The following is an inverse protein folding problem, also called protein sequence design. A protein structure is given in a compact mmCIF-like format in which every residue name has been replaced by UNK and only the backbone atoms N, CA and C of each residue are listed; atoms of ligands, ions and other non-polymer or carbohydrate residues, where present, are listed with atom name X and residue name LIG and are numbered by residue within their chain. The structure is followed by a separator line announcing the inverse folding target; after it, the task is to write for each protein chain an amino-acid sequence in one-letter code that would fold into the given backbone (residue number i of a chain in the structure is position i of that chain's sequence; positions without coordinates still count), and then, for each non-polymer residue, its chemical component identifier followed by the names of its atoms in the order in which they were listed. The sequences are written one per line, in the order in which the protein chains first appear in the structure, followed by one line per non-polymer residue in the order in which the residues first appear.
data_IF_092695888933
#
_entry.id   IF_092695888933
#
_cell.length_a   1.000
_cell.length_b   1.000
_cell.length_c   1.000
_cell.angle_alpha   90.00
_cell.angle_beta   90.00
_cell.angle_gamma   90.00
#
_symmetry.space_group_name_H-M   'P 1'
#
loop_
_entity.id
_entity.type
_entity.pdbx_description
1 polymer ?
#
# COMPACT_ATOMS: atom_id res chain seq x y z
N UNK A 1 12.89 -16.26 1.70
CA UNK A 1 14.80 -16.44 2.25
C UNK A 1 15.28 -15.35 1.21
N UNK A 2 15.49 -14.61 0.15
CA UNK A 2 16.71 -14.21 -0.20
C UNK A 2 15.85 -12.61 -0.13
N UNK A 3 15.10 -12.25 0.37
CA UNK A 3 14.82 -10.96 1.09
C UNK A 3 15.68 -11.01 2.88
N UNK A 4 15.29 -12.08 3.09
CA UNK A 4 16.19 -12.00 4.87
C UNK A 4 17.55 -11.64 4.24
N UNK A 5 18.22 -12.48 3.22
CA UNK A 5 19.51 -12.48 3.28
C UNK A 5 20.00 -11.06 2.48
N UNK A 6 18.96 -10.70 1.53
CA UNK A 6 19.53 -8.97 0.98
C UNK A 6 19.33 -8.31 2.46
N UNK A 7 18.45 -8.06 3.18
CA UNK A 7 18.68 -7.26 4.61
C UNK A 7 20.24 -7.49 5.13
N UNK A 8 20.22 -8.75 5.67
CA UNK A 8 21.79 -8.98 6.02
C UNK A 8 22.81 -8.46 5.35
N UNK A 9 22.96 -8.70 4.10
CA UNK A 9 24.02 -8.24 3.33
C UNK A 9 23.68 -6.16 3.08
N UNK A 10 22.37 -5.83 3.67
CA UNK A 10 22.17 -4.19 3.38
C UNK A 10 22.66 -3.81 5.41
N UNK A 11 23.16 -4.66 6.41
CA UNK A 11 23.31 -3.98 7.62
C UNK A 11 22.04 -4.10 8.42
N UNK A 12 20.80 -4.48 7.74
CA UNK A 12 19.80 -4.48 8.71
C UNK A 12 20.26 -5.55 9.85
N UNK A 13 19.53 -5.45 11.05
CA UNK A 13 19.46 -6.51 12.43
C UNK A 13 18.77 -7.14 12.54
N UNK A 14 19.09 -8.59 12.22
CA UNK A 14 17.70 -9.16 12.19
C UNK A 14 17.53 -9.98 13.69
N UNK A 15 16.75 -9.14 14.40
CA UNK A 15 16.16 -9.18 15.94
C UNK A 15 15.55 -10.62 16.05
N UNK A 16 14.59 -11.41 15.17
CA UNK A 16 13.78 -12.13 15.73
C UNK A 16 13.26 -12.95 14.33
N UNK A 17 13.30 -14.26 14.50
CA UNK A 17 13.53 -14.95 12.93
C UNK A 17 14.89 -15.46 12.20
N UNK A 18 14.60 -14.86 10.52
CA UNK A 18 15.41 -14.92 9.79
C UNK A 18 15.68 -16.29 9.22
N UNK A 19 15.21 -16.95 9.21
CA UNK A 19 15.27 -18.47 8.86
C UNK A 19 13.92 -19.43 8.50
N UNK A 20 13.90 -20.40 8.11
CA UNK A 20 12.83 -21.46 7.41
C UNK A 20 12.61 -21.85 9.10
N UNK A 21 11.45 -22.28 9.59
CA UNK A 21 11.20 -22.90 10.34
C UNK A 21 10.91 -24.08 10.12
N UNK A 22 11.77 -25.22 10.97
CA UNK A 22 11.79 -26.35 11.21
C UNK A 22 11.15 -27.36 12.25
N UNK A 23 9.93 -26.67 12.92
CA UNK A 23 9.34 -27.08 13.92
C UNK A 23 8.30 -27.96 13.73
N UNK A 24 7.62 -28.71 14.83
CA UNK A 24 6.30 -29.46 14.68
C UNK A 24 5.18 -28.78 13.56
N UNK A 25 4.98 -29.76 12.64
CA UNK A 25 3.87 -29.53 11.59
C UNK A 25 4.95 -28.87 10.04
N UNK A 26 6.27 -28.61 9.71
CA UNK A 26 6.88 -27.90 9.17
C UNK A 26 7.03 -28.84 7.87
N UNK A 27 7.00 -30.43 8.49
CA UNK A 27 7.38 -31.71 7.29
C UNK A 27 6.66 -31.45 5.96
N UNK A 28 7.45 -31.16 4.71
CA UNK A 28 6.93 -31.26 3.81
C UNK A 28 6.52 -29.83 3.39
N UNK A 29 6.96 -28.68 3.98
CA UNK A 29 6.23 -27.47 4.21
C UNK A 29 6.89 -26.35 3.71
N UNK A 30 6.83 -25.17 3.47
CA UNK A 30 7.93 -23.94 2.89
C UNK A 30 7.38 -23.15 4.00
N UNK A 31 7.82 -23.09 4.96
CA UNK A 31 7.33 -22.77 6.29
C UNK A 31 8.53 -20.81 6.74
N UNK A 32 8.65 -20.12 6.88
CA UNK A 32 9.54 -18.90 7.29
C UNK A 32 9.00 -18.77 8.65
N UNK A 33 9.88 -18.23 9.69
CA UNK A 33 10.00 -17.95 11.47
C UNK A 33 9.11 -16.67 10.88
N UNK A 34 8.23 -16.13 11.82
CA UNK A 34 7.85 -14.63 11.72
C UNK A 34 9.57 -13.87 11.85
N UNK A 35 9.68 -12.71 11.04
CA UNK A 35 11.19 -12.70 11.09
C UNK A 35 11.27 -10.84 11.26
N UNK A 36 11.89 -10.31 12.39
CA UNK A 36 11.74 -9.06 12.87
C UNK A 36 13.07 -8.26 12.32
N UNK A 37 13.64 -6.92 11.07
CA UNK A 37 14.74 -6.84 11.09
C UNK A 37 14.46 -4.84 12.03
N UNK A 38 15.42 -4.31 12.51
CA UNK A 38 15.57 -3.21 13.06
C UNK A 38 16.83 -2.60 12.28
N UNK A 39 17.18 -0.77 12.43
CA UNK A 39 18.21 -0.46 11.56
C UNK A 39 18.26 -0.16 10.21
N UNK A 40 16.71 -0.78 9.76
CA UNK A 40 16.59 -0.33 8.28
C UNK A 40 16.66 1.13 8.03
N UNK A 41 16.70 1.43 7.04
CA UNK A 41 16.57 2.76 6.65
C UNK A 41 15.90 2.73 4.72
N UNK A 42 15.41 3.73 4.53
CA UNK A 42 14.51 3.44 3.45
C UNK A 42 14.83 3.34 1.76
N UNK A 43 15.81 3.24 2.32
CA UNK A 43 16.82 3.21 0.80
C UNK A 43 17.21 2.05 0.51
N UNK A 44 16.71 0.82 1.62
CA UNK A 44 17.04 -0.59 1.69
C UNK A 44 16.25 -1.25 1.12
N UNK A 45 16.67 -2.54 0.17
CA UNK A 45 15.37 -2.97 -0.66
C UNK A 45 14.07 -3.70 -0.04
N UNK A 46 14.39 -4.39 1.01
CA UNK A 46 13.52 -4.63 2.30
C UNK A 46 12.82 -3.73 2.19
N UNK A 47 12.77 -2.28 2.59
CA UNK A 47 11.99 -1.14 2.67
C UNK A 47 10.83 -0.63 1.60
N UNK A 48 11.49 -0.96 0.51
CA UNK A 48 11.22 -0.07 -1.00
C UNK A 48 10.45 -1.26 -1.67
N UNK A 49 11.04 -2.90 -1.42
CA UNK A 49 10.48 -3.51 -2.16
C UNK A 49 9.25 -4.83 -1.61
N UNK A 50 8.11 -5.30 -1.90
CA UNK A 50 7.28 -6.25 -1.87
C UNK A 50 7.96 -7.66 -1.17
N UNK A 51 7.93 -7.87 -0.02
CA UNK A 51 8.83 -9.21 0.31
C UNK A 51 7.86 -10.14 0.31
N UNK A 52 6.39 -9.99 0.83
CA UNK A 52 5.12 -10.66 0.24
C UNK A 52 5.32 -11.91 1.38
N UNK A 53 5.67 -12.13 2.78
CA UNK A 53 6.05 -12.94 3.31
C UNK A 53 6.25 -12.21 5.68
N UNK A 54 6.37 -12.69 6.02
CA UNK A 54 6.01 -12.93 7.50
C UNK A 54 7.64 -11.99 7.90
N UNK A 55 7.51 -10.96 7.07
CA UNK A 55 9.17 -9.89 7.83
C UNK A 55 8.63 -9.27 7.63
N UNK A 56 9.25 -8.15 8.52
CA UNK A 56 8.86 -6.82 9.42
C UNK A 56 10.44 -5.92 8.97
N UNK A 57 10.23 -5.06 9.02
CA UNK A 57 11.26 -3.79 9.16
C UNK A 57 10.86 -2.61 9.69
N UNK A 58 11.74 -2.41 10.57
CA UNK A 58 11.45 -0.93 11.76
C UNK A 58 12.29 -0.04 11.37
N UNK A 59 11.87 1.48 10.53
CA UNK A 59 12.60 2.38 10.71
C UNK A 59 11.84 3.30 11.75
N UNK A 60 13.27 3.93 12.67
CA UNK A 60 12.68 5.14 13.60
C UNK A 60 12.20 6.27 12.96
N UNK A 61 11.95 7.14 12.99
CA UNK A 61 11.21 8.55 13.02
C UNK A 61 11.32 9.49 14.04
N UNK A 62 12.10 10.46 14.39
CA UNK A 62 11.99 11.80 14.99
C UNK A 62 10.61 12.51 15.13
N UNK A 63 9.97 12.78 13.85
CA UNK A 63 9.19 13.90 13.91
C UNK A 63 7.76 13.00 12.90
N UNK A 64 6.68 13.87 13.17
CA UNK A 64 5.41 13.38 12.54
C UNK A 64 5.86 13.75 10.81
N UNK A 65 6.57 14.95 10.30
CA UNK A 65 6.93 14.78 9.28
C UNK A 65 7.98 13.68 8.73
N UNK A 66 8.73 13.01 9.51
CA UNK A 66 9.57 12.21 8.96
C UNK A 66 8.44 10.81 8.64
N UNK A 67 7.71 10.65 9.90
CA UNK A 67 6.89 9.50 9.76
C UNK A 67 5.94 9.65 8.42
N UNK A 68 5.79 10.54 7.94
CA UNK A 68 4.65 11.28 6.40
C UNK A 68 5.89 10.58 5.24
N UNK A 69 7.00 11.25 5.09
CA UNK A 69 7.67 10.98 4.30
C UNK A 69 8.84 9.69 4.12
N UNK A 70 9.32 9.43 5.63
CA UNK A 70 9.22 7.59 5.40
C UNK A 70 8.40 6.62 4.79
N UNK A 71 7.08 7.33 5.00
CA UNK A 71 5.65 6.52 4.87
C UNK A 71 5.19 6.46 3.21
N UNK A 72 5.62 8.44 2.68
CA UNK A 72 5.52 7.92 1.37
C UNK A 72 6.63 7.91 0.77
N UNK A 73 7.72 7.89 0.72
CA UNK A 73 8.49 6.91 0.12
C UNK A 73 8.93 5.98 -0.33
N UNK A 74 7.78 5.21 -0.66
CA UNK A 74 7.63 3.77 -1.61
C UNK A 74 6.87 3.97 -2.87
N UNK A 75 6.73 3.39 -3.53
CA UNK A 75 6.19 2.87 -4.71
C UNK A 75 4.61 2.13 -4.51
N UNK A 76 4.68 2.10 -3.17
CA UNK A 76 3.15 1.59 -2.85
C UNK A 76 2.53 2.02 -2.10
N UNK A 77 1.07 1.73 -2.37
CA UNK A 77 -0.11 2.48 -1.12
C UNK A 77 -1.07 1.75 -1.22
N UNK A 78 -1.06 0.89 -0.66
CA UNK A 78 -2.40 -0.13 -0.50
C UNK A 78 -3.20 0.20 0.74
N UNK A 79 -2.19 0.63 1.90
CA UNK A 79 -3.06 1.02 3.04
C UNK A 79 -1.75 1.55 4.33
N UNK A 80 -2.50 1.91 5.05
CA UNK A 80 -1.01 2.40 6.54
C UNK A 80 -2.24 2.39 7.21
N UNK A 81 -1.45 2.51 8.61
CA UNK A 81 -1.95 2.47 10.10
C UNK A 81 -1.51 3.30 10.75
N UNK A 82 -1.87 4.33 11.59
CA UNK A 82 -1.26 4.81 12.50
C UNK A 82 -1.77 5.20 13.72
N UNK A 83 -1.04 4.83 14.83
CA UNK A 83 -1.77 4.80 16.54
C UNK A 83 -1.35 5.73 16.76
N UNK A 84 -2.22 6.89 17.74
CA UNK A 84 -2.21 8.01 18.50
C UNK A 84 -3.09 8.48 19.26
N UNK A 85 -3.16 8.60 20.10
CA UNK A 85 -4.10 9.27 20.88
C UNK A 85 -4.00 10.64 20.80
N UNK A 86 -3.54 11.86 20.01
CA UNK A 86 -3.74 12.95 19.54
C UNK A 86 -4.61 12.78 18.23
N UNK A 87 -5.88 13.51 18.34
CA UNK A 87 -6.65 13.57 16.83
C UNK A 87 -6.48 14.45 16.25
N UNK A 88 -5.81 15.43 16.29
CA UNK A 88 -5.58 15.96 15.18
C UNK A 88 -4.07 15.46 14.67
N UNK A 89 -3.04 14.73 15.41
CA UNK A 89 -1.99 13.98 14.52
C UNK A 89 -3.19 13.15 13.30
N UNK A 90 -3.68 11.91 14.05
CA UNK A 90 -5.08 11.38 13.29
C UNK A 90 -5.16 11.90 12.12
N UNK A 91 -5.98 12.79 12.38
CA UNK A 91 -6.32 13.95 11.12
C UNK A 91 -4.96 14.28 10.02
N UNK A 92 -3.96 14.89 10.29
CA UNK A 92 -3.17 15.14 9.72
C UNK A 92 -2.51 14.06 9.07
N UNK A 93 -1.92 13.09 9.53
CA UNK A 93 -1.61 11.49 9.25
C UNK A 93 -2.44 10.92 7.99
N UNK A 94 -3.76 11.21 8.57
CA UNK A 94 -4.63 10.33 6.84
C UNK A 94 -4.97 11.11 5.94
N UNK A 95 -4.37 12.30 6.50
CA UNK A 95 -4.53 13.56 4.80
C UNK A 95 -3.17 12.98 3.98
N UNK A 96 -2.44 13.15 4.79
CA UNK A 96 -0.83 13.18 4.01
C UNK A 96 0.18 11.85 3.87
N UNK A 97 -0.77 10.79 4.44
CA UNK A 97 0.22 9.66 3.73
C UNK A 97 -1.10 9.05 2.61
N UNK A 98 0.21 8.85 1.72
CA UNK A 98 -0.60 8.28 0.37
C UNK A 98 -0.55 7.06 0.13
N UNK A 99 -1.93 6.37 0.87
CA UNK A 99 -2.33 5.20 0.77
C UNK A 99 -3.95 4.90 0.38
N UNK A 100 -4.34 4.01 -0.21
CA UNK A 100 -6.07 4.17 -0.60
C UNK A 100 -6.93 3.57 0.83
N UNK A 101 -5.99 3.39 1.93
CA UNK A 101 -6.82 3.09 3.19
C UNK A 101 -6.03 3.65 4.19
N UNK A 102 -6.54 4.56 5.15
CA UNK A 102 -5.72 4.74 6.43
C UNK A 102 -6.83 4.27 7.64
N UNK A 103 -5.72 3.50 8.27
CA UNK A 103 -6.41 2.73 9.41
C UNK A 103 -6.00 3.81 11.18
N UNK A 104 -6.63 4.37 11.74
CA UNK A 104 -6.35 4.71 13.17
C UNK A 104 -6.42 4.25 14.32
N UNK A 105 -5.61 3.58 15.25
CA UNK A 105 -5.83 2.60 16.29
C UNK A 105 -6.61 1.78 15.91
N UNK A 106 -6.79 1.21 14.82
CA UNK A 106 -7.23 -0.30 14.48
C UNK A 106 -6.18 -0.87 13.20
N UNK A 107 -6.67 -2.04 12.69
CA UNK A 107 -5.97 -2.64 12.07
C UNK A 107 -6.60 -3.59 11.24
N UNK A 108 -7.00 -3.77 9.89
CA UNK A 108 -7.76 -4.48 8.52
C UNK A 108 -9.26 -4.17 9.14
N UNK A 109 -9.34 -3.24 9.26
CA UNK A 109 -10.78 -3.01 9.03
C UNK A 109 -11.42 -2.97 7.81
N UNK A 110 -12.14 -3.74 7.63
CA UNK A 110 -12.81 -3.52 6.15
C UNK A 110 -14.17 -3.45 5.65
N UNK A 111 -15.11 -2.67 4.85
CA UNK A 111 -16.46 -2.87 4.79
C UNK A 111 -17.06 -3.00 3.56
N UNK A 112 -17.88 -3.70 3.02
CA UNK A 112 -18.31 -3.78 2.36
C UNK A 112 -19.07 -2.30 0.97
N UNK A 113 -19.39 -1.72 2.33
CA UNK A 113 -19.71 -0.07 1.61
C UNK A 113 -18.75 1.08 1.63
N UNK A 114 -17.55 0.54 2.23
CA UNK A 114 -16.36 1.36 1.83
C UNK A 114 -15.29 0.83 0.77
N UNK A 115 -15.00 1.71 -0.26
CA UNK A 115 -14.11 1.24 -0.85
C UNK A 115 -12.61 0.86 -0.44
N UNK A 116 -11.92 -0.04 -1.36
CA UNK A 116 -10.87 -0.83 -0.96
C UNK A 116 -10.15 -0.90 -2.41
N UNK A 117 -8.75 -0.14 -2.20
CA UNK A 117 -7.46 -0.56 -3.21
C UNK A 117 -6.18 0.46 -3.19
N UNK A 118 -5.48 0.35 -3.78
CA UNK A 118 -3.79 1.04 -3.53
C UNK A 118 -4.38 2.34 -4.32
N UNK A 119 -2.84 3.08 -3.90
CA UNK A 119 -2.88 4.30 -4.88
C UNK A 119 -1.41 3.71 -5.94
N UNK A 120 -0.72 4.80 -6.03
CA UNK A 120 0.64 4.40 -7.03
C UNK A 120 0.58 2.87 -7.50
N UNK A 121 1.71 2.06 -7.50
CA UNK A 121 2.06 0.64 -7.75
C UNK A 121 1.32 -0.24 -7.41
N UNK A 122 0.24 -0.13 -5.96
CA UNK A 122 -0.49 -0.99 -5.50
C UNK A 122 -1.79 -1.46 -5.94
N UNK A 123 -2.27 -0.57 -7.06
CA UNK A 123 -3.21 -0.81 -8.20
C UNK A 123 -3.83 0.62 -8.19
N UNK A 124 -4.79 0.33 -9.64
CA UNK A 124 -5.90 1.07 -9.54
C UNK A 124 -6.90 1.02 -9.02
N UNK A 125 -8.50 1.55 -9.85
CA UNK A 125 -9.30 1.20 -9.07
C UNK A 125 -9.58 0.49 -7.95
N UNK A 126 -11.15 0.33 -7.68
CA UNK A 126 -11.69 0.27 -5.95
C UNK A 126 -12.72 -1.06 -5.86
N UNK A 127 -12.54 -1.88 -5.14
CA UNK A 127 -13.49 -2.91 -4.54
C UNK A 127 -14.03 -2.53 -3.57
N UNK A 128 -15.61 -2.94 -3.68
CA UNK A 128 -16.42 -2.41 -2.25
C UNK A 128 -16.59 -1.33 -2.65
N UNK A 129 -18.08 -0.83 -1.91
CA UNK A 129 -18.88 0.72 -2.07
C UNK A 129 -19.54 0.75 -3.77
N UNK A 130 -19.54 2.08 -3.63
CA UNK A 130 -20.43 2.26 -4.59
C UNK A 130 -19.27 2.37 -5.82
N UNK A 131 -18.35 2.76 -5.50
CA UNK A 131 -17.34 3.09 -6.93
C UNK A 131 -17.36 1.81 -7.97
N UNK A 132 -17.52 0.69 -7.12
CA UNK A 132 -16.52 -0.55 -7.76
C UNK A 132 -17.51 -1.25 -8.54
N UNK A 133 -18.92 -0.56 -9.52
CA UNK A 133 -19.28 -0.79 -10.07
C UNK A 133 -18.75 -0.10 -11.22
N UNK A 134 -17.92 0.84 -11.21
CA UNK A 134 -17.24 1.46 -12.00
C UNK A 134 -16.05 0.91 -12.85
N UNK A 135 -15.60 -0.51 -12.40
CA UNK A 135 -14.71 -0.91 -13.15
C UNK A 135 -15.65 -2.47 -13.99
N UNK A 136 -16.80 -2.58 -14.05
CA UNK A 136 -17.70 -3.13 -14.70
C UNK A 136 -18.32 -2.42 -15.90
N UNK A 137 -18.09 -1.21 -15.69
CA UNK A 137 -19.10 -0.24 -16.75
C UNK A 137 -17.69 0.43 -17.60
N UNK A 138 -18.13 0.29 -18.86
CA UNK A 138 -17.55 1.02 -20.12
C UNK A 138 -18.62 2.79 -20.63
N UNK A 139 -18.18 3.63 -20.60
CA UNK A 139 -18.62 5.17 -20.62
C UNK A 139 -18.92 5.27 -22.30
N UNK A 140 -20.32 5.24 -22.76
CA UNK A 140 -20.44 6.26 -24.06
C UNK A 140 -21.05 6.64 -24.16
N UNK A 141 -20.62 8.08 -25.06
CA UNK A 141 -21.24 8.93 -25.86
C UNK A 141 -21.62 8.67 -26.98
N UNK A 142 -23.04 8.86 -26.90
CA UNK A 142 -23.69 9.21 -28.07
C UNK A 142 -24.45 10.52 -28.61
N UNK A 143 -23.96 11.46 -29.56
CA UNK A 143 -24.41 12.48 -30.04
C UNK A 143 -25.51 12.17 -31.35
N UNK A 144 -26.39 12.77 -31.32
CA UNK A 144 -27.63 12.46 -32.39
C UNK A 144 -28.30 14.25 -32.80
N UNK A 145 -28.08 14.25 -33.92
CA UNK A 145 -28.20 15.52 -34.42
C UNK A 145 -29.65 15.06 -35.49
N UNK A 146 -30.31 16.32 -34.79
CA UNK A 146 -31.69 16.52 -35.60
C UNK A 146 -31.87 17.08 -36.92
N UNK A 147 -30.69 17.32 -37.68
CA UNK A 147 -30.22 18.71 -38.49
C UNK A 147 -29.13 17.78 -39.18
N UNK A 148 -29.65 18.06 -40.47
CA UNK A 148 -28.02 16.96 -41.49
C UNK A 148 -27.54 18.44 -42.07
N UNK A 149 -27.16 19.48 -41.05
CA UNK A 149 -26.08 20.13 -42.04
C UNK A 149 -24.60 19.96 -41.82
N UNK A 150 -23.86 19.85 -42.90
CA UNK A 150 -22.36 18.77 -42.99
C UNK A 150 -21.41 20.37 -42.57
N UNK A 151 -21.18 20.10 -41.30
CA UNK A 151 -20.41 20.79 -40.67
C UNK A 151 -18.81 21.09 -40.48
N UNK A 152 -18.18 21.46 -40.97
CA UNK A 152 -16.60 21.23 -41.65
C UNK A 152 -16.27 20.46 -40.42
N UNK A 153 -15.41 19.55 -40.23
CA UNK A 153 -15.18 18.57 -39.48
C UNK A 153 -13.68 19.03 -38.48
N UNK A 154 -13.21 19.95 -39.04
CA UNK A 154 -12.29 20.48 -38.80
C UNK A 154 -12.40 22.04 -37.95
N UNK A 155 -13.31 22.52 -37.57
CA UNK A 155 -13.63 23.55 -36.31
C UNK A 155 -13.98 22.73 -35.02
N UNK A 156 -13.56 22.72 -34.10
CA UNK A 156 -13.96 22.36 -32.62
C UNK A 156 -14.79 23.31 -32.72
N UNK A 157 -16.21 22.75 -31.68
CA UNK A 157 -16.67 23.82 -30.72
C UNK A 157 -16.94 23.85 -29.40
#
# INVERSE_FOLDING_TARGET
IDYIEIAKKENAKCVLGGKPYTGPGAKGKQFIEPTIFTGVTNEMRIAQEEVFGPVLSVIPFDTEEDAVRIGNDIDFGLAAGVWTNDIGRALRMSEKLRAGTIWVNTYRAVSFTSPFGGYKRSGEGRESGKDAIKEFLQVKSVWIAQQTSTENPFIMR
#
